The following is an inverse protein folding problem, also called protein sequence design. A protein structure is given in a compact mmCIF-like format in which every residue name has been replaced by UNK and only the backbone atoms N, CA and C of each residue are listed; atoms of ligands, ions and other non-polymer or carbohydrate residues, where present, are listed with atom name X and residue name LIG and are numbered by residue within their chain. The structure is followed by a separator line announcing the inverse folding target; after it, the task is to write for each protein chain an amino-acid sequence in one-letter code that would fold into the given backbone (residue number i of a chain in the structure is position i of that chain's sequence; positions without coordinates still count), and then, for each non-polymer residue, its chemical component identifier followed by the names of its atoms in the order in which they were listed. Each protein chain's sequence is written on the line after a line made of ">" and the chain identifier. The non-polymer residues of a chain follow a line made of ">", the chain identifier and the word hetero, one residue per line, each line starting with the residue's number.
data_IF_441925912448
#
_entry.id   IF_441925912448
#
_cell.length_a   1.000
_cell.length_b   1.000
_cell.length_c   1.000
_cell.angle_alpha   90.00
_cell.angle_beta   90.00
_cell.angle_gamma   90.00
#
_symmetry.space_group_name_H-M   'P 1'
#
loop_
_entity.id
_entity.type
_entity.pdbx_description
1 polymer ?
#
# COMPACT_ATOMS: atom_id res chain seq x y z
N UNK A 1 22.61 38.20 44.81
CA UNK A 1 22.82 37.30 43.88
C UNK A 1 23.61 37.67 42.60
N UNK A 2 23.96 39.12 42.53
CA UNK A 2 24.83 39.43 41.35
C UNK A 2 26.16 39.40 41.27
N UNK A 3 26.57 39.53 42.84
CA UNK A 3 28.07 39.60 43.01
C UNK A 3 29.02 38.07 43.28
N UNK A 4 27.77 37.17 43.37
CA UNK A 4 28.07 35.36 43.16
C UNK A 4 28.47 34.88 41.61
N UNK A 5 27.14 35.60 40.93
CA UNK A 5 27.48 35.67 39.50
C UNK A 5 28.53 35.95 38.63
N UNK A 6 28.69 37.63 39.30
CA UNK A 6 29.83 38.14 38.67
C UNK A 6 31.63 37.34 39.09
N UNK A 7 31.60 36.72 40.33
CA UNK A 7 32.84 36.20 40.66
C UNK A 7 32.71 34.84 39.91
N UNK A 8 31.84 34.18 39.70
CA UNK A 8 31.43 33.13 39.10
C UNK A 8 32.28 33.38 37.35
N UNK A 9 31.76 34.59 36.54
CA UNK A 9 31.96 34.26 35.90
C UNK A 9 33.37 35.04 35.15
N UNK A 10 34.30 35.65 36.40
CA UNK A 10 35.09 36.32 36.50
C UNK A 10 35.81 34.62 36.26
N UNK A 11 36.14 33.83 37.06
CA UNK A 11 36.29 32.74 37.14
C UNK A 11 36.35 31.83 35.90
N UNK A 12 35.55 31.25 35.15
CA UNK A 12 35.06 30.70 34.24
C UNK A 12 35.83 31.29 32.93
N UNK A 13 35.98 32.81 32.65
CA UNK A 13 36.67 33.44 31.68
C UNK A 13 38.31 33.59 31.95
N UNK A 14 38.94 33.21 33.32
CA UNK A 14 40.13 33.18 33.79
C UNK A 14 40.83 31.55 33.16
N UNK A 15 39.84 30.13 33.57
CA UNK A 15 40.15 29.04 33.15
C UNK A 15 39.86 29.36 31.80
N UNK A 16 39.61 29.88 31.08
CA UNK A 16 39.15 29.59 29.84
C UNK A 16 40.25 30.34 28.92
N UNK A 17 40.89 31.16 29.62
CA UNK A 17 41.68 31.85 29.24
C UNK A 17 43.08 31.02 29.51
N UNK A 18 43.31 30.45 30.51
CA UNK A 18 44.32 29.88 30.81
C UNK A 18 44.61 28.26 30.01
N UNK A 19 43.17 28.13 29.85
CA UNK A 19 43.24 27.01 28.52
C UNK A 19 43.36 26.81 27.28
N UNK A 20 43.10 28.33 26.74
CA UNK A 20 43.53 28.75 25.41
C UNK A 20 44.86 28.51 25.15
N UNK A 21 45.39 29.35 26.39
CA UNK A 21 46.73 29.66 26.44
C UNK A 21 47.66 28.17 26.64
N UNK A 22 47.38 27.45 27.16
CA UNK A 22 47.83 26.12 27.96
C UNK A 22 47.61 25.19 26.17
N UNK A 23 47.03 25.80 25.13
CA UNK A 23 46.43 24.75 24.09
C UNK A 23 46.60 25.24 22.86
N UNK A 24 47.14 26.79 23.00
CA UNK A 24 47.41 27.64 21.57
C UNK A 24 47.81 26.85 20.81
N UNK A 25 49.00 26.09 20.96
CA UNK A 25 49.80 25.09 19.83
C UNK A 25 48.71 24.47 19.11
N UNK A 26 47.90 23.84 19.71
CA UNK A 26 46.63 23.43 19.35
C UNK A 26 45.63 23.67 18.62
N UNK A 27 45.50 24.79 19.51
CA UNK A 27 44.07 25.53 18.39
C UNK A 27 44.21 26.57 17.26
N UNK A 28 45.83 26.47 16.98
CA UNK A 28 46.38 27.33 15.76
C UNK A 28 46.59 26.06 14.63
N UNK A 29 46.60 24.44 15.33
CA UNK A 29 47.10 23.97 14.07
C UNK A 29 45.87 23.52 13.08
N UNK A 30 46.71 23.16 11.86
CA UNK A 30 45.89 22.86 10.48
C UNK A 30 44.51 22.01 11.07
N UNK A 31 44.93 20.88 11.63
CA UNK A 31 44.26 20.02 12.12
C UNK A 31 43.34 20.52 12.78
N UNK A 32 43.07 21.11 13.82
CA UNK A 32 42.20 22.17 14.80
C UNK A 32 41.06 22.68 14.09
N UNK A 33 41.66 23.55 13.14
CA UNK A 33 41.20 24.02 11.90
C UNK A 33 40.24 23.23 10.74
N UNK A 34 40.69 22.79 10.26
CA UNK A 34 40.11 21.47 9.65
C UNK A 34 38.55 21.00 10.54
N UNK A 35 39.13 20.29 11.67
CA UNK A 35 37.92 19.81 12.42
C UNK A 35 37.09 21.17 13.00
N UNK A 36 37.36 21.98 13.00
CA UNK A 36 36.40 23.24 13.20
C UNK A 36 35.37 23.36 12.36
N UNK A 37 36.04 23.40 10.99
CA UNK A 37 35.51 23.38 9.82
C UNK A 37 34.25 22.35 9.23
N UNK A 38 35.16 21.05 9.65
CA UNK A 38 34.12 20.28 8.83
C UNK A 38 33.17 19.63 10.01
N UNK A 39 33.23 20.04 11.44
CA UNK A 39 32.10 20.22 12.63
C UNK A 39 31.13 21.05 12.44
N UNK A 40 31.65 22.23 11.73
CA UNK A 40 30.68 23.33 11.47
C UNK A 40 29.76 23.15 10.15
N UNK A 41 30.47 22.43 9.33
CA UNK A 41 29.89 21.78 7.97
C UNK A 41 29.13 20.24 8.35
N UNK A 42 28.85 19.45 9.11
CA UNK A 42 28.02 18.48 9.62
C UNK A 42 27.00 19.56 10.68
N UNK A 43 27.21 20.30 11.65
CA UNK A 43 25.83 20.89 12.08
C UNK A 43 24.65 21.38 10.88
N UNK A 44 25.82 21.88 10.16
CA UNK A 44 24.42 22.62 8.94
C UNK A 44 23.58 21.65 8.37
N UNK A 45 24.72 20.64 7.78
CA UNK A 45 23.83 19.33 7.36
C UNK A 45 22.80 18.46 8.10
N UNK A 46 23.36 18.58 9.56
CA UNK A 46 22.56 17.96 10.25
C UNK A 46 20.86 19.07 10.32
N UNK A 47 21.63 20.02 10.32
CA UNK A 47 20.44 21.00 10.36
C UNK A 47 19.39 20.87 9.52
N UNK A 48 20.04 20.97 8.33
CA UNK A 48 19.35 20.54 6.77
C UNK A 48 18.30 19.62 6.82
N UNK A 49 19.17 18.43 7.10
CA UNK A 49 18.81 17.14 7.11
C UNK A 49 16.91 16.93 8.22
N UNK A 50 17.61 17.14 9.18
CA UNK A 50 16.50 17.59 10.17
C UNK A 50 15.39 18.40 9.83
N UNK A 51 15.71 19.49 8.91
CA UNK A 51 14.25 20.29 8.82
C UNK A 51 14.03 19.19 7.62
N UNK A 52 13.99 18.81 6.42
CA UNK A 52 13.72 17.59 5.42
C UNK A 52 13.46 16.65 6.01
N UNK A 53 13.52 15.88 6.97
CA UNK A 53 12.76 14.50 7.66
C UNK A 53 11.77 15.66 8.45
N UNK A 54 11.45 16.49 9.25
CA UNK A 54 10.30 16.61 9.51
C UNK A 54 9.29 17.19 8.65
N UNK A 55 9.36 17.47 7.65
CA UNK A 55 8.13 17.53 6.12
C UNK A 55 7.99 16.22 5.71
N UNK A 56 8.81 15.29 6.09
CA UNK A 56 8.49 13.76 5.22
C UNK A 56 7.36 13.48 5.93
N UNK A 57 6.37 12.85 5.43
CA UNK A 57 4.94 12.43 5.89
C UNK A 57 5.88 10.96 6.73
N UNK A 58 5.33 10.97 7.90
CA UNK A 58 5.21 9.57 8.74
C UNK A 58 4.64 8.45 8.20
N UNK A 59 5.23 7.25 8.40
CA UNK A 59 3.98 6.19 8.38
C UNK A 59 2.57 6.45 9.31
N UNK A 60 2.91 7.28 10.56
CA UNK A 60 1.79 7.40 11.01
C UNK A 60 0.90 8.36 10.59
N UNK A 61 1.28 9.39 9.68
CA UNK A 61 0.69 10.35 9.05
C UNK A 61 -0.05 9.69 7.88
N UNK A 62 0.40 8.77 7.18
CA UNK A 62 -0.17 7.76 6.00
C UNK A 62 -1.02 7.11 6.60
N UNK A 63 -0.82 6.65 7.34
CA UNK A 63 -1.95 5.91 8.26
C UNK A 63 -3.13 6.44 8.70
N UNK A 64 -3.03 7.87 9.35
CA UNK A 64 -3.75 8.28 9.62
C UNK A 64 -5.01 9.20 8.60
N UNK A 65 -4.16 9.25 7.57
CA UNK A 65 -4.56 9.70 6.30
C UNK A 65 -5.32 8.47 5.52
N UNK A 66 -4.65 7.10 5.68
CA UNK A 66 -5.30 5.96 5.63
C UNK A 66 -6.67 5.90 6.61
N UNK A 67 -6.36 6.14 7.73
CA UNK A 67 -7.69 5.85 8.78
C UNK A 67 -8.86 6.91 8.05
N UNK A 68 -8.83 7.72 7.88
CA UNK A 68 -9.74 8.83 7.00
C UNK A 68 -10.33 8.10 5.73
N UNK A 69 -9.42 7.88 4.88
CA UNK A 69 -9.81 6.88 3.98
C UNK A 69 -10.63 5.13 4.39
N UNK A 70 -10.50 4.73 5.59
CA UNK A 70 -11.12 3.59 5.86
C UNK A 70 -12.63 3.89 6.50
N UNK A 71 -13.35 4.77 6.22
CA UNK A 71 -14.74 5.26 6.77
C UNK A 71 -15.38 4.37 5.22
N UNK A 72 -16.36 3.69 5.97
CA UNK A 72 -17.25 2.69 4.95
C UNK A 72 -17.75 2.81 4.11
N UNK A 73 -17.76 4.60 3.91
CA UNK A 73 -19.01 4.68 2.78
C UNK A 73 -18.25 6.02 1.77
N UNK A 74 -17.20 6.12 1.89
CA UNK A 74 -15.75 6.85 1.16
C UNK A 74 -14.85 6.01 0.91
N UNK A 75 -14.78 4.61 0.45
CA UNK A 75 -13.84 3.73 -0.32
C UNK A 75 -13.96 4.47 -1.30
N UNK A 76 -13.23 5.41 -1.86
CA UNK A 76 -12.95 5.65 -3.43
C UNK A 76 -11.56 4.90 -3.57
N UNK A 77 -10.37 5.44 -3.05
CA UNK A 77 -8.81 4.93 -3.18
C UNK A 77 -8.44 4.61 -2.17
N UNK A 78 -7.61 3.19 -2.47
CA UNK A 78 -6.68 2.74 -1.25
C UNK A 78 -5.08 2.86 -1.72
N UNK A 79 -4.74 3.47 -1.22
CA UNK A 79 -3.29 3.11 -1.80
C UNK A 79 -2.22 2.25 -0.50
N UNK A 80 -1.99 1.14 -1.34
CA UNK A 80 -0.95 -0.10 -0.48
C UNK A 80 0.48 0.14 -0.54
N UNK A 81 1.08 0.24 0.67
CA UNK A 81 2.62 0.60 0.95
C UNK A 81 3.14 -0.95 0.38
N UNK A 82 4.46 -0.49 0.57
CA UNK A 82 5.34 -2.17 0.21
C UNK A 82 5.32 -2.23 1.63
N UNK A 83 4.90 -3.95 1.88
CA UNK A 83 4.62 -4.54 3.35
C UNK A 83 3.03 -4.77 3.99
N UNK A 84 2.33 -3.81 3.24
CA UNK A 84 0.79 -3.92 3.93
C UNK A 84 0.26 -4.70 3.12
N UNK A 85 0.86 -6.07 3.44
CA UNK A 85 0.01 -7.42 3.17
C UNK A 85 -1.40 -7.83 3.43
N UNK A 86 -1.44 -7.64 4.97
CA UNK A 86 -2.55 -7.59 5.72
C UNK A 86 -3.51 -6.29 5.67
N UNK A 87 -3.18 -5.18 5.47
CA UNK A 87 -4.41 -4.00 4.82
C UNK A 87 -4.82 -4.49 3.34
N UNK A 88 -4.32 -4.87 2.61
CA UNK A 88 -4.44 -5.52 1.13
C UNK A 88 -5.17 -5.98 1.67
N UNK A 89 -5.57 -7.64 2.44
CA UNK A 89 -6.19 -8.70 2.32
C UNK A 89 -7.39 -7.58 2.96
N UNK A 90 -7.17 -7.18 3.86
CA UNK A 90 -8.74 -6.08 4.31
C UNK A 90 -9.28 -5.42 3.54
N UNK A 91 -8.92 -4.78 2.84
CA UNK A 91 -9.43 -4.15 1.57
C UNK A 91 -9.95 -5.02 0.54
N UNK A 92 -9.72 -5.93 0.04
CA UNK A 92 -10.05 -7.41 -0.78
C UNK A 92 -11.15 -7.87 0.15
N UNK A 93 -11.37 -8.18 0.98
CA UNK A 93 -12.07 -8.70 1.90
C UNK A 93 -13.53 -7.94 2.02
N UNK A 94 -13.12 -6.61 2.39
CA UNK A 94 -14.06 -5.38 2.26
C UNK A 94 -14.83 -5.42 1.14
N UNK A 95 -14.22 -5.26 0.00
CA UNK A 95 -14.78 -5.28 -1.64
C UNK A 95 -16.00 -6.44 -1.29
N UNK A 96 -15.36 -7.77 -1.33
CA UNK A 96 -15.85 -8.76 -1.97
C UNK A 96 -17.16 -8.88 -0.58
N UNK A 97 -17.04 -8.89 0.91
CA UNK A 97 -18.24 -9.22 1.54
C UNK A 97 -19.22 -7.79 1.10
N UNK A 98 -19.12 -6.68 0.59
CA UNK A 98 -20.24 -6.28 -0.18
C UNK A 98 -20.77 -6.09 -0.76
N UNK A 99 -20.92 -7.30 -1.60
CA UNK A 99 -21.38 -7.64 -3.05
C UNK A 99 -22.94 -8.54 -2.31
N UNK A 100 -23.61 -8.42 -2.86
CA UNK A 100 -25.18 -8.82 -2.85
C UNK A 100 -25.85 -10.24 -3.43
N UNK A 101 -24.99 -9.81 -4.54
CA UNK A 101 -25.26 -10.51 -5.55
C UNK A 101 -24.41 -11.50 -6.55
N UNK A 102 -23.74 -10.51 -6.92
CA UNK A 102 -22.37 -10.82 -7.71
C UNK A 102 -20.81 -10.25 -7.31
N UNK A 103 -20.01 -10.68 -7.39
CA UNK A 103 -18.45 -10.54 -7.66
C UNK A 103 -17.54 -10.85 -9.25
N UNK A 104 -17.59 -9.77 -10.11
CA UNK A 104 -16.85 -10.54 -11.03
C UNK A 104 -15.02 -9.61 -10.97
N UNK A 105 -14.38 -10.75 -11.33
CA UNK A 105 -12.87 -10.35 -11.38
C UNK A 105 -12.31 -10.51 -12.66
N UNK A 106 -11.45 -9.84 -13.10
CA UNK A 106 -11.00 -9.77 -14.30
C UNK A 106 -8.83 -10.08 -13.57
N UNK A 107 -8.35 -10.99 -13.40
CA UNK A 107 -7.19 -11.09 -12.78
C UNK A 107 -6.27 -12.21 -13.50
N UNK A 108 -5.21 -11.90 -14.66
CA UNK A 108 -4.33 -12.74 -14.99
C UNK A 108 -3.31 -13.70 -14.10
N UNK A 109 -2.92 -13.57 -12.93
CA UNK A 109 -2.42 -13.84 -11.91
C UNK A 109 -3.18 -14.31 -10.59
N UNK A 110 -3.98 -15.35 -10.85
CA UNK A 110 -4.80 -16.41 -9.70
C UNK A 110 -4.35 -17.41 -9.26
N UNK A 111 -4.47 -17.97 -7.93
CA UNK A 111 -4.18 -18.77 -7.01
C UNK A 111 -4.63 -19.07 -5.86
N UNK A 112 -4.29 -20.19 -5.14
CA UNK A 112 -5.14 -20.18 -3.50
C UNK A 112 -5.34 -19.05 -2.78
N UNK A 113 -4.08 -17.75 -2.58
CA UNK A 113 -4.80 -16.63 -2.06
C UNK A 113 -5.93 -15.46 -2.91
N UNK A 114 -6.16 -15.76 -3.79
CA UNK A 114 -7.03 -15.33 -4.78
C UNK A 114 -8.32 -16.05 -4.11
N UNK A 115 -8.66 -17.20 -4.05
CA UNK A 115 -9.50 -18.20 -3.95
C UNK A 115 -10.23 -18.01 -2.26
N UNK A 116 -8.73 -17.23 -1.50
CA UNK A 116 -9.00 -17.33 -0.20
C UNK A 116 -10.05 -16.28 0.18
N UNK A 117 -9.33 -15.11 -0.57
CA UNK A 117 -9.73 -13.74 -0.80
C UNK A 117 -11.59 -13.79 -0.87
N UNK A 118 -12.08 -14.21 -1.37
CA UNK A 118 -13.55 -14.90 -2.54
C UNK A 118 -13.46 -15.21 -1.20
N UNK A 119 -13.48 -16.24 -0.61
CA UNK A 119 -14.40 -17.23 0.36
C UNK A 119 -15.05 -15.91 1.50
N UNK A 120 -14.72 -14.58 1.17
CA UNK A 120 -15.54 -13.59 2.02
C UNK A 120 -16.86 -13.27 1.53
N UNK A 121 -16.95 -13.66 0.55
CA UNK A 121 -18.25 -13.13 -0.50
C UNK A 121 -19.39 -13.68 0.17
N UNK A 122 -20.72 -13.59 0.71
CA UNK A 122 -21.70 -13.72 0.89
C UNK A 122 -21.87 -15.11 0.20
N UNK A 123 -23.08 -15.85 1.52
CA UNK A 123 -23.97 -17.20 0.67
C UNK A 123 -24.56 -16.65 -0.54
N UNK A 124 -24.27 -17.84 -1.50
CA UNK A 124 -25.29 -17.71 -2.96
C UNK A 124 -24.81 -16.75 -3.83
N UNK A 125 -23.91 -16.12 -3.29
CA UNK A 125 -23.08 -14.94 -4.70
C UNK A 125 -22.16 -15.14 -5.49
N UNK A 126 -22.74 -14.93 -6.76
CA UNK A 126 -22.36 -15.56 -8.57
C UNK A 126 -20.97 -15.00 -8.65
N UNK A 127 -19.87 -15.67 -8.62
CA UNK A 127 -18.44 -15.48 -8.82
C UNK A 127 -17.78 -15.86 -10.06
N UNK A 128 -17.45 -14.91 -10.95
CA UNK A 128 -17.06 -15.18 -12.21
C UNK A 128 -15.76 -14.48 -12.24
N UNK A 129 -14.23 -15.32 -12.26
CA UNK A 129 -12.96 -15.11 -12.23
C UNK A 129 -13.09 -15.30 -13.62
N UNK A 130 -12.59 -13.88 -14.76
CA UNK A 130 -11.81 -13.84 -15.83
C UNK A 130 -10.42 -13.89 -15.43
N UNK A 131 -9.84 -15.00 -16.43
CA UNK A 131 -8.33 -14.93 -16.10
C UNK A 131 -7.77 -15.94 -17.35
N UNK A 132 -6.90 -15.62 -17.75
CA UNK A 132 -6.00 -16.74 -18.51
C UNK A 132 -4.99 -17.40 -17.97
N UNK A 133 -5.08 -17.81 -16.38
CA UNK A 133 -4.01 -18.13 -15.63
C UNK A 133 -2.49 -18.27 -16.04
N UNK A 134 -1.91 -16.82 -16.28
CA UNK A 134 -0.60 -16.67 -16.65
C UNK A 134 0.32 -17.62 -15.83
N UNK A 135 1.31 -18.44 -16.23
CA UNK A 135 1.95 -19.68 -15.69
C UNK A 135 2.72 -18.81 -14.62
N UNK A 136 2.82 -19.10 -13.22
CA UNK A 136 4.04 -18.82 -12.56
C UNK A 136 3.74 -19.75 -11.25
N UNK A 137 4.71 -19.77 -9.94
CA UNK A 137 4.88 -20.74 -9.03
C UNK A 137 3.25 -20.87 -8.12
N UNK A 138 3.06 -19.68 -8.16
CA UNK A 138 1.77 -20.01 -7.38
C UNK A 138 0.13 -19.84 -8.26
N UNK A 139 0.40 -20.55 -9.76
CA UNK A 139 -0.98 -20.29 -10.54
C UNK A 139 -1.86 -21.58 -9.80
N UNK A 140 -3.24 -20.71 -10.08
CA UNK A 140 -4.22 -21.56 -9.63
C UNK A 140 -4.22 -22.86 -10.46
N UNK A 141 -4.44 -24.29 -9.69
CA UNK A 141 -4.19 -25.48 -10.23
C UNK A 141 -5.49 -25.98 -9.93
N UNK A 142 -5.70 -27.34 -10.68
CA UNK A 142 -7.14 -28.20 -11.09
C UNK A 142 -7.62 -28.66 -9.41
N UNK A 143 -6.27 -29.30 -8.45
CA UNK A 143 -6.61 -29.73 -7.63
C UNK A 143 -6.97 -28.48 -5.95
N UNK A 144 -6.18 -27.43 -6.46
CA UNK A 144 -6.89 -26.35 -5.69
C UNK A 144 -8.07 -25.69 -5.83
N UNK A 145 -8.35 -25.63 -7.08
CA UNK A 145 -10.10 -25.26 -7.01
C UNK A 145 -10.91 -26.69 -6.89
N UNK A 146 -10.50 -27.57 -7.17
CA UNK A 146 -11.64 -28.82 -6.59
C UNK A 146 -11.85 -28.61 -4.99
N UNK A 147 -10.48 -28.48 -4.33
CA UNK A 147 -11.04 -28.70 -2.97
C UNK A 147 -11.26 -27.27 -2.57
N UNK A 148 -11.50 -26.29 -2.63
CA UNK A 148 -12.09 -24.98 -3.05
C UNK A 148 -13.51 -25.36 -2.56
N UNK A 149 -14.18 -25.89 -3.91
CA UNK A 149 -15.71 -25.99 -4.46
C UNK A 149 -15.70 -27.11 -3.55
N UNK A 150 -15.11 -28.11 -3.27
CA UNK A 150 -15.72 -29.21 -2.18
C UNK A 150 -15.78 -28.58 -0.58
N UNK A 151 -14.56 -27.27 -0.30
CA UNK A 151 -14.74 -26.77 1.11
C UNK A 151 -15.95 -25.71 1.08
N UNK A 152 -16.06 -25.27 0.29
CA UNK A 152 -17.15 -23.89 -0.18
C UNK A 152 -18.15 -24.15 -0.94
N UNK A 153 -19.36 -24.84 -0.81
CA UNK A 153 -20.16 -25.26 -1.40
C UNK A 153 -21.41 -24.43 -1.26
N UNK A 154 -21.57 -23.09 -0.92
CA UNK A 154 -22.67 -22.28 -0.85
C UNK A 154 -21.89 -21.64 -2.39
N UNK A 155 -20.38 -21.12 -2.12
CA UNK A 155 -19.86 -20.19 -3.28
C UNK A 155 -19.97 -20.49 -4.25
N UNK A 156 -21.00 -19.80 -5.43
CA UNK A 156 -20.84 -20.89 -7.39
C UNK A 156 -19.81 -19.72 -7.97
N UNK A 157 -18.48 -20.14 -7.95
CA UNK A 157 -17.70 -19.84 -8.61
C UNK A 157 -17.68 -20.45 -10.04
N UNK A 158 -17.76 -19.38 -10.97
CA UNK A 158 -17.42 -20.05 -12.59
C UNK A 158 -15.34 -19.22 -12.96
N UNK A 159 -15.10 -19.82 -13.51
CA UNK A 159 -13.92 -19.24 -14.16
C UNK A 159 -14.05 -19.76 -15.89
N UNK A 160 -13.65 -18.38 -16.39
CA UNK A 160 -14.04 -17.50 -18.20
C UNK A 160 -12.36 -17.08 -17.94
N UNK A 161 -11.93 -17.57 -19.66
CA UNK A 161 -11.05 -16.69 -20.24
C UNK A 161 -10.94 -15.40 -20.57
N UNK A 162 -9.71 -14.54 -19.65
CA UNK A 162 -9.61 -12.87 -20.18
C UNK A 162 -9.49 -13.07 -21.70
N UNK A 163 -8.75 -13.59 -22.06
CA UNK A 163 -7.97 -13.13 -23.53
C UNK A 163 -7.39 -12.48 -23.66
N UNK A 164 -6.46 -12.16 -23.19
CA UNK A 164 -4.78 -11.89 -23.09
C UNK A 164 -5.09 -10.02 -23.30
N UNK A 165 -6.02 -9.23 -23.01
CA UNK A 165 -6.45 -7.92 -23.32
C UNK A 165 -6.38 -7.10 -22.59
N UNK A 166 -6.05 -7.79 -20.79
CA UNK A 166 -6.20 -6.79 -20.25
C UNK A 166 -4.89 -7.05 -19.39
N UNK A 167 -4.50 -5.78 -18.90
CA UNK A 167 -2.82 -5.62 -18.37
C UNK A 167 -3.32 -5.21 -16.83
N UNK A 168 -4.45 -4.47 -16.50
CA UNK A 168 -4.74 -4.05 -15.09
C UNK A 168 -5.70 -5.17 -15.03
N UNK A 169 -6.12 -4.97 -13.44
CA UNK A 169 -6.75 -6.24 -12.41
C UNK A 169 -8.47 -4.69 -12.33
N UNK A 170 -9.30 -5.47 -12.69
CA UNK A 170 -10.62 -5.07 -12.26
C UNK A 170 -11.58 -5.64 -11.52
N UNK A 171 -12.49 -5.26 -10.78
CA UNK A 171 -13.17 -6.01 -9.87
C UNK A 171 -15.18 -5.36 -9.79
N UNK A 172 -15.88 -6.08 -10.44
CA UNK A 172 -17.36 -5.27 -10.52
C UNK A 172 -17.91 -6.41 -9.31
N UNK A 173 -18.81 -5.41 -8.49
CA UNK A 173 -19.59 -5.77 -7.46
C UNK A 173 -20.74 -5.55 -7.65
N UNK A 174 -21.83 -6.75 -7.64
CA UNK A 174 -23.51 -6.59 -7.98
C UNK A 174 -23.94 -6.34 -9.64
N UNK A 175 -22.69 -6.59 -10.66
CA UNK A 175 -22.86 -6.47 -12.02
C UNK A 175 -24.53 -6.07 -12.38
N UNK A 176 -24.79 -5.29 -13.28
CA UNK A 176 -25.76 -5.17 -13.99
C UNK A 176 -26.85 -4.55 -12.60
N UNK A 177 -27.06 -4.37 -11.60
CA UNK A 177 -27.90 -3.73 -10.32
C UNK A 177 -27.21 -2.59 -10.42
N UNK A 178 -28.61 -1.52 -9.65
CA UNK A 178 -28.49 -0.51 -8.84
C UNK A 178 -27.29 -0.24 -7.80
N UNK A 179 -26.97 -1.55 -6.99
CA UNK A 179 -25.51 -1.32 -6.32
C UNK A 179 -24.62 -1.78 -6.99
N UNK A 180 -24.29 -1.49 -8.65
CA UNK A 180 -23.43 -1.93 -9.00
C UNK A 180 -21.90 -0.87 -8.80
N UNK A 181 -20.86 -1.48 -8.69
CA UNK A 181 -20.08 -1.20 -8.54
C UNK A 181 -18.57 -1.47 -9.07
N UNK A 182 -17.59 -0.98 -9.92
CA UNK A 182 -16.21 -1.29 -10.08
C UNK A 182 -14.78 -0.54 -9.53
N UNK A 183 -14.07 -1.40 -9.52
CA UNK A 183 -12.82 -1.39 -8.51
C UNK A 183 -11.91 -1.44 -10.43
N UNK A 184 -10.91 -0.34 -10.20
CA UNK A 184 -9.40 -0.37 -10.63
C UNK A 184 -8.41 -1.44 -9.56
N UNK A 185 -7.17 -1.99 -9.57
CA UNK A 185 -7.29 -2.78 -9.06
C UNK A 185 -5.23 -2.81 -9.54
N UNK A 186 -4.34 -1.54 -8.90
CA UNK A 186 -2.98 -1.83 -9.55
C UNK A 186 -2.09 -2.89 -9.49
N UNK A 187 -2.32 -3.63 -8.77
CA UNK A 187 -1.73 -5.24 -8.26
C UNK A 187 -3.03 -6.79 -8.20
N UNK A 188 -2.32 -7.93 -8.72
CA UNK A 188 -3.11 -8.78 -8.51
C UNK A 188 -3.90 -8.94 -6.73
N UNK A 189 -4.60 -9.49 -6.43
CA UNK A 189 -5.49 -9.85 -5.09
C UNK A 189 -4.25 -10.57 -4.25
N UNK A 190 -3.37 -11.71 -4.48
CA UNK A 190 -2.37 -12.30 -4.16
C UNK A 190 -1.06 -11.71 -3.99
N UNK A 191 -0.61 -10.81 -4.94
CA UNK A 191 0.70 -9.64 -4.86
C UNK A 191 0.11 -8.70 -3.96
N UNK A 192 -0.85 -8.21 -3.69
CA UNK A 192 -1.16 -6.62 -3.21
C UNK A 192 -0.36 -6.57 -1.73
N UNK A 193 0.08 -5.33 -1.65
CA UNK A 193 0.95 -5.17 -0.36
C UNK A 193 2.42 -5.58 -0.86
N UNK A 194 2.61 -6.40 -1.51
CA UNK A 194 4.12 -6.91 -1.80
C UNK A 194 5.09 -5.71 -2.75
N UNK A 195 4.13 -4.34 -3.05
CA UNK A 195 4.94 -3.12 -3.92
C UNK A 195 3.51 -2.39 -3.49
N UNK A 196 4.03 -1.00 -4.18
CA UNK A 196 3.03 -0.17 -3.82
C UNK A 196 2.08 -0.25 -5.15
N UNK A 197 0.88 -0.49 -4.73
CA UNK A 197 -0.31 -0.16 -5.58
C UNK A 197 -1.36 0.27 -4.96
N UNK A 198 -2.74 0.42 -6.07
CA UNK A 198 -3.67 1.14 -5.30
C UNK A 198 -4.68 0.57 -5.53
N UNK A 199 -5.89 0.47 -5.03
CA UNK A 199 -7.17 -0.03 -5.52
C UNK A 199 -8.18 1.41 -5.40
N UNK A 200 -8.93 1.75 -6.55
CA UNK A 200 -9.41 2.58 -6.87
C UNK A 200 -10.90 2.36 -7.31
N UNK A 201 -11.80 2.78 -6.22
CA UNK A 201 -13.56 3.06 -7.15
C UNK A 201 -13.96 3.88 -8.26
N UNK A 202 -14.29 3.09 -9.17
CA UNK A 202 -14.37 3.85 -10.39
C UNK A 202 -15.69 5.10 -9.88
N UNK A 203 -15.33 5.58 -10.18
CA UNK A 203 -16.88 6.94 -10.24
C UNK A 203 -17.91 6.93 -11.44
N UNK A 204 -19.34 7.25 -10.67
CA UNK A 204 -20.28 7.41 -11.52
C UNK A 204 -20.46 7.69 -13.01
N UNK A 205 -19.35 8.65 -13.29
CA UNK A 205 -19.86 9.16 -15.23
C UNK A 205 -18.87 8.16 -15.53
N UNK A 206 -17.97 7.21 -15.21
CA UNK A 206 -17.20 6.65 -16.12
C UNK A 206 -18.07 4.64 -16.11
N UNK A 207 -18.95 4.58 -15.20
CA UNK A 207 -19.41 3.21 -15.32
C UNK A 207 -19.97 2.49 -16.08
N UNK A 208 -20.20 3.29 -17.29
CA UNK A 208 -20.31 2.85 -18.70
C UNK A 208 -19.83 1.91 -19.19
N UNK A 209 -18.32 2.45 -19.46
CA UNK A 209 -17.37 1.90 -19.44
C UNK A 209 -16.86 0.43 -19.79
N UNK A 210 -16.89 0.47 -17.95
CA UNK A 210 -16.91 -0.33 -17.46
C UNK A 210 -17.70 -1.47 -17.69
N UNK A 211 -19.11 -1.21 -17.65
CA UNK A 211 -20.02 -2.38 -17.57
C UNK A 211 -19.82 -2.59 -18.99
N UNK A 212 -20.11 -2.44 -19.89
CA UNK A 212 -19.48 -2.76 -21.36
C UNK A 212 -18.46 -3.07 -21.46
N UNK A 213 -17.44 -3.68 -20.91
CA UNK A 213 -16.31 -4.10 -20.95
C UNK A 213 -16.15 -5.56 -20.49
N UNK A 214 -16.72 -5.24 -18.63
CA UNK A 214 -17.47 -6.74 -18.43
C UNK A 214 -18.53 -7.61 -19.07
N UNK A 215 -19.31 -7.10 -20.03
CA UNK A 215 -20.70 -7.48 -20.38
C UNK A 215 -20.21 -8.05 -21.99
N UNK A 216 -18.74 -7.44 -22.68
CA UNK A 216 -18.57 -8.35 -23.73
C UNK A 216 -17.67 -9.40 -23.20
N UNK A 217 -17.28 -9.74 -21.78
CA UNK A 217 -16.49 -11.07 -21.40
C UNK A 217 -17.28 -12.17 -20.73
N UNK A 218 -19.00 -11.64 -20.70
CA UNK A 218 -19.62 -12.95 -19.74
C UNK A 218 -19.99 -13.90 -21.12
N UNK A 219 -19.92 -13.89 -22.76
CA UNK A 219 -19.98 -15.03 -23.01
C UNK A 219 -18.31 -15.53 -23.57
N UNK A 220 -17.11 -15.01 -23.05
CA UNK A 220 -15.93 -15.87 -22.97
C UNK A 220 -16.12 -17.37 -22.51
N UNK A 221 -15.43 -18.45 -23.43
CA UNK A 221 -14.78 -19.51 -22.98
C UNK A 221 -14.68 -19.52 -21.28
N UNK A 222 -15.30 -21.12 -21.04
CA UNK A 222 -14.90 -21.32 -19.84
C UNK A 222 -12.93 -21.93 -19.35
N UNK A 223 -12.62 -21.16 -18.65
CA UNK A 223 -11.10 -21.85 -18.13
C UNK A 223 -11.06 -22.99 -18.06
N UNK A 224 -10.14 -23.53 -18.40
CA UNK A 224 -9.79 -25.08 -17.85
C UNK A 224 -8.34 -24.53 -17.30
N UNK A 225 -8.29 -25.13 -15.94
CA UNK A 225 -7.09 -25.62 -15.07
C UNK A 225 -6.70 -26.73 -15.19
#
# INVERSE_FOLDING_TARGET
>A
LAVKQSKALIRMFKQMKDFIIENQDFIGSKEFVQIAIQTNQNTNDIARLDSKVNILATKEDLKKVMDHFIDSDTYKHFLLMNGDKIEADVAYTKIYKSAKKSIYVIDNYIGLKTLELLRAARDNTQIIVFSDNVKNKDMLTKNILDDFRKGYTTINLKLKIAGKKYHDRYIAIDYGTEHEAFYLCGASSKEAGNKISSITKIEESSKDMYHMMFSGMLSNKDLKV
#
